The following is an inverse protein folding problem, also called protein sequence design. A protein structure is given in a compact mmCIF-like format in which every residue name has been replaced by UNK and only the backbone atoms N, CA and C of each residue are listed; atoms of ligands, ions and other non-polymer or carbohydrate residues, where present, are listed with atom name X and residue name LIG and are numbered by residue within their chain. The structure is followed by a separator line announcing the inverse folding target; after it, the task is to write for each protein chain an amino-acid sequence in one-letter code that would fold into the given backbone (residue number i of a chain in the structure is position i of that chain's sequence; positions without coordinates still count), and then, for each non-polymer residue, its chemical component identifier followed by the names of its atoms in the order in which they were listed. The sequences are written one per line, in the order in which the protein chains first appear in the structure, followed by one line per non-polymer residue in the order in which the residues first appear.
data_IF_185975891892
#
_entry.id   IF_185975891892
#
_cell.length_a   1.000
_cell.length_b   1.000
_cell.length_c   1.000
_cell.angle_alpha   90.00
_cell.angle_beta   90.00
_cell.angle_gamma   90.00
#
_symmetry.space_group_name_H-M   'P 1'
#
loop_
_entity.id
_entity.type
_entity.pdbx_description
1 polymer ?
#
# COMPACT_ATOMS: atom_id res chain seq x y z
N UNK A 1 -5.57 -20.01 -1.05
CA UNK A 1 -4.75 -21.45 -1.68
C UNK A 1 -3.64 -21.88 -0.54
N UNK A 2 -4.37 -23.09 -0.52
CA UNK A 2 -3.68 -24.24 0.46
C UNK A 2 -2.20 -24.49 -0.54
N UNK A 3 -1.10 -24.59 0.13
CA UNK A 3 -0.54 -25.28 -0.90
C UNK A 3 0.66 -26.43 0.15
N UNK A 4 0.34 -27.76 -0.63
CA UNK A 4 0.66 -28.69 -0.10
C UNK A 4 2.46 -29.29 -0.13
N UNK A 5 3.01 -29.20 0.67
CA UNK A 5 4.14 -29.87 0.70
C UNK A 5 4.37 -31.21 0.08
N UNK A 6 5.25 -31.31 -1.01
CA UNK A 6 5.22 -32.75 -1.79
C UNK A 6 5.73 -33.73 -1.20
N UNK A 7 6.14 -33.97 0.20
CA UNK A 7 6.49 -34.99 1.31
C UNK A 7 5.19 -34.97 2.53
N UNK A 8 3.88 -34.20 1.93
CA UNK A 8 2.67 -34.37 2.80
C UNK A 8 1.98 -35.61 2.41
N UNK A 9 1.75 -36.39 3.40
CA UNK A 9 1.15 -38.04 3.48
C UNK A 9 -0.04 -38.00 4.52
N UNK A 10 -0.85 -38.91 4.22
CA UNK A 10 -2.09 -39.45 5.19
C UNK A 10 -1.66 -40.15 6.20
N UNK A 11 -1.72 -39.52 7.71
CA UNK A 11 -0.46 -40.22 8.80
C UNK A 11 -1.50 -41.38 9.27
N UNK A 12 -2.54 -42.39 8.54
CA UNK A 12 -3.10 -43.61 8.59
C UNK A 12 -2.01 -44.89 7.56
N UNK A 13 -2.43 -44.47 6.41
CA UNK A 13 -1.63 -45.37 5.08
C UNK A 13 -0.38 -44.86 4.77
N UNK A 14 0.11 -43.61 5.42
CA UNK A 14 1.06 -42.96 4.92
C UNK A 14 1.83 -42.76 3.78
N UNK A 15 0.64 -42.84 2.45
CA UNK A 15 0.41 -42.80 1.12
C UNK A 15 0.48 -40.94 0.71
N UNK A 16 1.37 -40.62 0.22
CA UNK A 16 1.69 -39.05 -0.40
C UNK A 16 0.08 -38.62 -0.70
N UNK A 17 -0.16 -37.03 -0.44
CA UNK A 17 -0.84 -36.66 -1.35
C UNK A 17 -1.03 -36.72 -2.79
N UNK A 18 -1.15 -37.13 -3.71
CA UNK A 18 -0.74 -37.26 -5.33
C UNK A 18 -1.60 -37.81 -5.70
N UNK A 19 -1.95 -38.06 -7.22
CA UNK A 19 -2.76 -38.40 -8.13
C UNK A 19 -4.33 -38.74 -7.59
N UNK A 20 -4.38 -39.79 -7.09
CA UNK A 20 -6.07 -40.22 -6.58
C UNK A 20 -5.72 -40.02 -4.87
N UNK A 21 -5.20 -39.75 -4.46
CA UNK A 21 -5.01 -39.51 -2.76
C UNK A 21 -5.38 -37.94 -2.76
N UNK A 22 -6.73 -37.74 -2.28
CA UNK A 22 -6.26 -36.42 -2.07
C UNK A 22 -6.78 -36.24 -0.55
N UNK A 23 -6.09 -34.96 0.09
CA UNK A 23 -6.79 -34.75 1.57
C UNK A 23 -8.15 -34.55 1.74
N UNK A 24 -8.46 -35.04 3.05
CA UNK A 24 -9.84 -34.48 3.29
C UNK A 24 -9.36 -34.12 4.50
N UNK A 25 -10.43 -33.21 5.11
CA UNK A 25 -10.37 -32.58 6.98
C UNK A 25 -11.64 -33.08 7.52
N UNK A 26 -11.76 -33.66 8.63
CA UNK A 26 -12.73 -33.23 9.49
C UNK A 26 -12.86 -32.53 10.86
N UNK A 27 -13.90 -32.52 11.42
CA UNK A 27 -14.29 -31.51 12.03
C UNK A 27 -13.55 -31.07 13.10
N UNK A 28 -12.58 -31.86 13.83
CA UNK A 28 -11.50 -31.74 14.56
C UNK A 28 -10.40 -30.74 13.89
N UNK A 29 -9.76 -30.65 12.43
CA UNK A 29 -8.90 -30.22 12.04
C UNK A 29 -7.89 -31.29 11.21
N UNK A 30 -7.77 -32.59 11.70
CA UNK A 30 -7.00 -33.44 11.21
C UNK A 30 -7.51 -33.72 9.90
N UNK A 31 -6.48 -34.27 9.06
CA UNK A 31 -6.31 -34.58 7.29
C UNK A 31 -6.04 -35.87 7.70
N UNK A 32 -6.81 -36.49 6.45
CA UNK A 32 -6.44 -38.30 5.95
C UNK A 32 -7.39 -38.25 4.78
N UNK A 33 -6.65 -39.08 3.93
CA UNK A 33 -7.03 -39.84 2.81
C UNK A 33 -8.79 -40.21 2.62
N UNK A 34 -9.31 -40.10 1.95
CA UNK A 34 -10.56 -40.68 2.23
C UNK A 34 -11.01 -42.16 2.43
N UNK A 35 -10.10 -42.65 1.96
CA UNK A 35 -10.22 -44.02 2.15
C UNK A 35 -9.78 -44.41 3.42
N UNK A 36 -8.84 -44.26 4.07
CA UNK A 36 -9.08 -44.57 5.73
C UNK A 36 -9.62 -43.84 6.03
N UNK A 37 -10.80 -42.95 5.87
CA UNK A 37 -11.50 -42.56 6.66
C UNK A 37 -12.84 -43.02 6.97
N UNK A 38 -13.05 -43.66 5.49
CA UNK A 38 -14.01 -45.16 5.36
C UNK A 38 -14.01 -46.21 5.80
N UNK A 39 -12.56 -46.52 5.98
CA UNK A 39 -12.32 -47.58 6.75
C UNK A 39 -12.53 -47.43 7.78
N UNK A 40 -12.69 -47.08 8.63
CA UNK A 40 -12.62 -46.50 10.20
C UNK A 40 -13.39 -47.51 10.73
N UNK A 41 -13.96 -47.83 11.82
CA UNK A 41 -15.04 -48.92 12.13
C UNK A 41 -15.75 -48.00 13.67
N UNK A 42 -14.96 -46.50 13.45
CA UNK A 42 -16.28 -45.28 14.57
C UNK A 42 -15.38 -44.35 13.78
N UNK A 43 -16.56 -43.69 13.89
CA UNK A 43 -16.22 -42.24 13.37
C UNK A 43 -15.58 -41.12 14.04
N UNK A 44 -14.57 -41.63 14.23
CA UNK A 44 -13.13 -40.82 15.43
C UNK A 44 -12.15 -40.68 14.85
N UNK A 45 -11.45 -39.37 15.03
CA UNK A 45 -10.13 -39.17 14.73
C UNK A 45 -9.42 -39.82 15.11
N UNK A 46 -8.12 -40.73 14.32
CA UNK A 46 -6.99 -41.34 14.56
C UNK A 46 -6.13 -40.39 15.44
N UNK A 47 -6.26 -39.44 15.25
CA UNK A 47 -5.11 -38.70 16.19
C UNK A 47 -5.68 -37.83 17.53
N UNK A 48 -6.99 -37.76 17.73
CA UNK A 48 -7.17 -37.17 18.57
C UNK A 48 -8.29 -37.39 19.23
N UNK A 49 -9.04 -38.49 18.71
CA UNK A 49 -10.31 -39.13 19.23
C UNK A 49 -11.57 -38.59 19.40
N UNK A 50 -11.42 -37.43 18.70
CA UNK A 50 -12.83 -36.38 18.35
C UNK A 50 -13.40 -37.42 17.93
N UNK A 51 -14.90 -37.95 18.17
CA UNK A 51 -16.01 -37.83 17.00
C UNK A 51 -16.40 -36.68 16.04
N UNK A 52 -16.63 -37.62 14.66
CA UNK A 52 -16.63 -36.54 13.70
C UNK A 52 -18.19 -37.06 12.78
N UNK A 53 -19.14 -36.68 12.18
CA UNK A 53 -19.78 -36.82 11.49
C UNK A 53 -19.25 -37.32 10.02
N UNK A 54 -19.92 -38.13 8.83
CA UNK A 54 -19.47 -38.19 7.53
C UNK A 54 -20.14 -37.00 6.78
N UNK A 55 -21.13 -36.18 6.94
CA UNK A 55 -21.02 -35.20 6.43
C UNK A 55 -20.25 -34.09 6.61
N UNK A 56 -19.34 -34.05 7.79
CA UNK A 56 -18.18 -33.25 8.16
C UNK A 56 -16.95 -33.26 7.40
N UNK A 57 -16.84 -34.59 6.83
CA UNK A 57 -15.55 -34.53 5.91
C UNK A 57 -15.95 -33.55 4.92
N UNK A 58 -14.88 -32.85 4.79
CA UNK A 58 -14.32 -32.12 3.45
C UNK A 58 -12.95 -32.70 2.74
N UNK A 59 -13.18 -32.31 1.75
CA UNK A 59 -12.21 -32.53 0.59
C UNK A 59 -11.38 -30.93 0.58
N UNK A 60 -10.00 -30.87 0.93
CA UNK A 60 -9.10 -29.74 0.95
C UNK A 60 -8.73 -29.94 -1.00
N UNK A 61 -9.21 -28.30 -1.14
CA UNK A 61 -8.74 -28.23 -2.62
C UNK A 61 -7.55 -27.81 -2.21
N UNK A 62 -6.34 -28.22 -3.21
CA UNK A 62 -4.89 -28.02 -3.29
C UNK A 62 -4.70 -27.57 -4.36
N UNK A 63 -3.59 -26.22 -4.57
CA UNK A 63 -3.40 -25.88 -5.53
C UNK A 63 -1.96 -26.59 -5.51
N UNK A 64 -2.14 -27.87 -6.30
CA UNK A 64 -0.52 -28.37 -6.39
C UNK A 64 0.14 -27.61 -7.69
N UNK A 65 1.59 -26.77 -6.95
CA UNK A 65 2.50 -26.46 -7.56
C UNK A 65 2.87 -27.40 -8.67
N UNK A 66 3.07 -27.58 -9.76
CA UNK A 66 3.96 -28.83 -10.82
C UNK A 66 4.83 -28.88 -10.54
N UNK A 67 5.16 -29.83 -9.18
CA UNK A 67 6.19 -30.58 -9.46
C UNK A 67 5.95 -31.77 -10.08
N UNK A 68 6.49 -31.65 -11.26
CA UNK A 68 7.05 -32.18 -11.91
C UNK A 68 6.53 -33.90 -11.95
N UNK A 69 6.13 -34.78 -12.30
CA UNK A 69 5.81 -35.95 -12.19
C UNK A 69 7.25 -36.62 -12.35
N UNK A 70 7.49 -38.02 -11.37
CA UNK A 70 8.98 -38.35 -11.32
C UNK A 70 9.12 -38.85 -12.33
N UNK A 71 9.63 -38.20 -13.27
CA UNK A 71 10.34 -38.91 -14.88
C UNK A 71 11.10 -40.49 -14.65
N UNK A 72 10.70 -40.94 -15.46
CA UNK A 72 11.52 -42.54 -15.85
C UNK A 72 12.19 -41.88 -16.17
N UNK A 73 13.73 -42.39 -16.30
CA UNK A 73 14.88 -41.68 -16.81
C UNK A 73 15.16 -41.67 -17.76
N UNK A 74 14.05 -41.06 -18.77
CA UNK A 74 14.82 -42.03 -20.19
C UNK A 74 13.65 -40.63 -20.96
N UNK A 75 13.42 -39.21 -20.91
CA UNK A 75 13.09 -38.34 -21.07
C UNK A 75 14.21 -37.02 -21.45
N UNK A 76 14.91 -36.98 -21.95
CA UNK A 76 15.71 -35.58 -22.26
C UNK A 76 14.80 -35.35 -23.26
N UNK A 77 13.84 -34.38 -23.37
CA UNK A 77 13.46 -33.28 -24.12
C UNK A 77 12.95 -32.04 -23.02
N UNK A 78 13.82 -31.35 -22.72
CA UNK A 78 14.11 -29.77 -22.23
C UNK A 78 13.52 -29.04 -23.36
N UNK A 79 12.07 -29.16 -23.40
CA UNK A 79 12.20 -27.79 -24.57
C UNK A 79 12.02 -26.58 -24.40
N UNK A 80 12.74 -26.08 -25.65
CA UNK A 80 13.29 -24.49 -25.48
C UNK A 80 12.39 -23.87 -24.97
N UNK A 81 11.39 -24.15 -24.90
CA UNK A 81 9.96 -23.01 -24.32
C UNK A 81 10.52 -22.95 -22.95
N UNK A 82 10.29 -24.04 -21.96
CA UNK A 82 10.28 -24.23 -20.80
C UNK A 82 12.17 -23.04 -20.42
N UNK A 83 12.57 -22.96 -21.26
CA UNK A 83 13.81 -22.24 -20.96
C UNK A 83 13.88 -20.83 -20.89
N UNK A 84 12.97 -20.22 -21.75
CA UNK A 84 12.72 -18.59 -22.46
C UNK A 84 11.75 -18.73 -20.84
N UNK A 85 10.63 -18.86 -20.97
CA UNK A 85 9.82 -18.55 -19.78
C UNK A 85 10.42 -18.25 -18.12
N UNK A 86 11.71 -19.81 -18.07
CA UNK A 86 12.20 -19.02 -17.02
C UNK A 86 13.12 -18.07 -16.83
N UNK A 87 13.43 -17.65 -18.21
CA UNK A 87 14.32 -16.27 -18.53
C UNK A 87 13.92 -14.88 -17.89
N UNK A 88 12.30 -15.26 -18.62
CA UNK A 88 11.73 -13.93 -18.44
C UNK A 88 11.00 -13.96 -16.62
N UNK A 89 10.88 -14.98 -16.09
CA UNK A 89 10.47 -15.13 -15.06
C UNK A 89 12.02 -14.54 -13.78
N UNK A 90 12.81 -14.68 -14.17
CA UNK A 90 14.08 -14.40 -13.37
C UNK A 90 14.49 -12.81 -13.87
N UNK A 91 14.15 -12.79 -14.99
CA UNK A 91 14.06 -10.80 -15.17
C UNK A 91 13.38 -9.83 -14.72
N UNK A 92 12.41 -10.60 -14.79
CA UNK A 92 10.77 -10.16 -13.20
C UNK A 92 11.58 -9.84 -12.38
N UNK A 93 11.70 -11.00 -11.93
CA UNK A 93 12.20 -10.89 -10.13
C UNK A 93 13.72 -10.29 -10.35
N UNK A 94 13.85 -9.72 -11.17
CA UNK A 94 15.23 -8.40 -10.91
C UNK A 94 15.18 -7.22 -10.88
N UNK A 95 14.20 -6.85 -11.84
CA UNK A 95 13.29 -5.77 -12.27
C UNK A 95 12.40 -5.61 -11.27
N UNK A 96 11.73 -6.16 -10.27
CA UNK A 96 10.52 -5.84 -9.30
C UNK A 96 11.94 -5.94 -8.27
N UNK A 97 12.58 -6.54 -7.64
CA UNK A 97 13.57 -6.57 -6.38
C UNK A 97 14.49 -5.29 -6.63
N UNK A 98 15.80 -5.49 -7.47
CA UNK A 98 16.63 -4.20 -7.83
C UNK A 98 16.04 -2.85 -8.44
N UNK A 99 14.97 -2.79 -9.26
CA UNK A 99 14.73 -1.93 -9.81
C UNK A 99 15.27 -1.61 -11.72
N UNK A 100 14.33 -1.21 -12.14
CA UNK A 100 15.01 -1.23 -13.85
C UNK A 100 14.31 0.43 -13.93
N UNK A 101 15.33 1.23 -15.24
CA UNK A 101 14.60 2.08 -15.85
C UNK A 101 13.57 1.98 -16.59
N UNK A 102 12.71 3.06 -17.17
CA UNK A 102 11.40 2.83 -17.84
C UNK A 102 11.39 2.19 -19.63
N UNK A 103 12.77 2.71 -19.38
CA UNK A 103 13.08 2.05 -21.10
C UNK A 103 13.59 0.74 -21.39
N UNK A 104 14.34 -0.22 -20.11
CA UNK A 104 14.64 -1.09 -19.61
C UNK A 104 12.78 -2.22 -19.46
N UNK A 105 12.44 -1.85 -19.20
CA UNK A 105 10.86 -2.33 -18.37
C UNK A 105 9.97 -2.42 -20.01
N UNK A 106 10.74 -1.39 -20.77
CA UNK A 106 9.61 -1.15 -21.83
C UNK A 106 9.56 -2.26 -22.91
N UNK A 107 11.58 -2.43 -23.14
CA UNK A 107 12.41 -3.24 -23.77
C UNK A 107 11.29 -4.72 -23.51
N UNK A 108 12.13 -4.81 -22.34
CA UNK A 108 11.50 -6.45 -21.69
C UNK A 108 10.29 -6.60 -22.06
N UNK A 109 9.16 -5.63 -21.95
CA UNK A 109 7.77 -6.06 -22.39
C UNK A 109 7.32 -5.99 -24.06
N UNK A 110 8.49 -5.52 -24.98
CA UNK A 110 8.43 -5.61 -26.15
C UNK A 110 8.31 -6.83 -26.57
N UNK A 111 9.99 -7.38 -26.00
CA UNK A 111 10.62 -8.58 -26.31
C UNK A 111 9.60 -9.98 -25.91
N UNK A 112 9.04 -9.78 -24.51
CA UNK A 112 7.90 -10.83 -24.16
C UNK A 112 6.90 -10.89 -24.69
N UNK A 113 6.23 -9.86 -25.25
CA UNK A 113 4.80 -9.85 -25.78
C UNK A 113 5.47 -10.33 -27.07
N UNK A 114 6.80 -10.42 -27.71
CA UNK A 114 6.86 -10.77 -29.16
C UNK A 114 6.82 -12.42 -28.65
N UNK A 115 7.31 -12.75 -27.89
CA UNK A 115 7.33 -14.20 -27.52
C UNK A 115 6.27 -14.65 -27.39
N UNK A 116 5.44 -13.92 -26.40
CA UNK A 116 4.14 -14.50 -26.15
C UNK A 116 3.03 -14.16 -27.32
N UNK A 117 3.34 -13.77 -28.24
CA UNK A 117 2.18 -13.93 -29.22
C UNK A 117 2.77 -15.10 -30.10
N UNK A 118 3.57 -16.12 -30.17
CA UNK A 118 3.88 -17.39 -30.67
C UNK A 118 3.66 -18.28 -29.69
N UNK A 119 3.32 -18.59 -28.29
CA UNK A 119 2.14 -18.94 -27.17
C UNK A 119 1.35 -19.43 -27.38
N UNK A 120 0.36 -20.64 -27.27
CA UNK A 120 -0.80 -20.35 -27.05
C UNK A 120 -1.97 -19.54 -26.36
N UNK A 121 -2.90 -18.92 -26.24
CA UNK A 121 -3.53 -18.05 -25.40
C UNK A 121 -4.08 -18.44 -23.87
N UNK A 122 -4.23 -19.70 -23.76
CA UNK A 122 -4.52 -20.52 -22.80
C UNK A 122 -3.41 -20.96 -21.66
N UNK A 123 -1.80 -20.78 -22.40
CA UNK A 123 -0.70 -20.93 -21.55
C UNK A 123 -0.27 -19.14 -21.11
N UNK A 124 0.36 -19.60 -20.13
CA UNK A 124 1.14 -18.62 -19.68
C UNK A 124 0.58 -17.31 -19.21
N UNK A 125 -0.35 -17.15 -18.65
CA UNK A 125 -1.83 -16.13 -18.32
C UNK A 125 -0.89 -15.48 -17.12
N UNK A 126 -0.20 -16.52 -15.91
CA UNK A 126 0.78 -15.26 -15.44
C UNK A 126 1.46 -14.25 -15.71
N UNK A 127 2.64 -14.97 -16.80
CA UNK A 127 3.38 -13.81 -17.25
C UNK A 127 2.65 -12.59 -18.44
N UNK A 128 1.62 -12.91 -18.89
CA UNK A 128 0.74 -12.33 -19.78
C UNK A 128 0.39 -11.12 -18.60
N UNK A 129 -0.26 -11.41 -17.78
CA UNK A 129 -0.64 -10.81 -16.52
C UNK A 129 0.01 -9.54 -15.96
N UNK A 130 1.71 -10.47 -15.50
CA UNK A 130 2.57 -9.45 -15.27
C UNK A 130 2.85 -8.45 -15.86
N UNK A 131 3.57 -8.95 -17.37
CA UNK A 131 4.23 -8.06 -18.03
C UNK A 131 2.93 -6.42 -18.66
N UNK A 132 1.25 -7.02 -17.99
CA UNK A 132 0.74 -6.02 -18.47
C UNK A 132 1.03 -4.88 -17.38
N UNK A 133 1.13 -5.41 -15.88
CA UNK A 133 0.97 -4.90 -14.18
C UNK A 133 2.51 -4.09 -15.07
N UNK A 134 3.31 -4.14 -15.50
CA UNK A 134 5.29 -3.59 -15.58
C UNK A 134 4.43 -2.29 -16.55
N UNK A 135 3.44 -2.57 -17.69
CA UNK A 135 3.37 -1.61 -18.78
C UNK A 135 2.48 -0.70 -18.18
N UNK A 136 1.45 -0.57 -17.34
CA UNK A 136 0.98 0.44 -15.91
C UNK A 136 1.61 0.99 -15.03
N UNK A 137 2.93 0.24 -14.89
CA UNK A 137 3.77 0.57 -14.14
C UNK A 137 4.86 1.96 -14.27
N UNK A 138 5.12 1.49 -15.50
CA UNK A 138 5.95 2.88 -16.19
C UNK A 138 5.04 4.30 -16.68
N UNK A 139 4.08 4.06 -16.84
CA UNK A 139 3.06 4.95 -16.96
C UNK A 139 2.55 5.81 -15.67
N UNK A 140 2.20 5.20 -14.66
CA UNK A 140 1.90 5.72 -13.65
C UNK A 140 2.59 6.07 -12.54
N UNK A 141 4.17 5.43 -12.34
CA UNK A 141 5.31 6.09 -11.92
C UNK A 141 5.81 7.33 -12.00
N UNK A 142 5.63 7.89 -13.39
CA UNK A 142 6.49 9.00 -13.76
C UNK A 142 5.06 10.13 -13.30
N UNK A 143 4.03 9.90 -13.83
CA UNK A 143 2.54 10.57 -12.93
C UNK A 143 2.65 10.48 -11.53
N UNK A 144 3.02 9.72 -10.49
CA UNK A 144 2.65 9.85 -8.96
C UNK A 144 4.28 10.92 -8.90
N UNK A 145 5.34 10.87 -9.37
CA UNK A 145 6.73 11.73 -9.26
C UNK A 145 6.25 12.79 -9.42
N UNK A 146 5.79 12.91 -10.19
CA UNK A 146 5.35 14.66 -10.95
C UNK A 146 4.42 15.21 -9.53
N UNK A 147 3.25 14.54 -9.39
CA UNK A 147 2.02 14.41 -8.61
C UNK A 147 2.85 15.06 -7.20
N UNK A 148 4.19 14.22 -6.82
CA UNK A 148 4.83 14.71 -5.77
C UNK A 148 5.74 15.68 -5.41
N UNK A 149 5.77 15.72 -6.44
CA UNK A 149 6.76 17.50 -6.88
C UNK A 149 5.81 18.41 -6.44
N UNK A 150 4.86 18.58 -7.40
CA UNK A 150 3.79 19.62 -7.60
C UNK A 150 3.14 20.02 -5.69
N UNK A 151 2.72 18.27 -4.82
CA UNK A 151 2.52 18.48 -3.59
C UNK A 151 3.71 19.14 -2.75
N UNK A 152 5.16 18.58 -3.01
CA UNK A 152 6.15 19.76 -2.33
C UNK A 152 6.23 20.98 -2.49
N UNK A 153 5.68 21.80 -3.72
CA UNK A 153 5.80 23.21 -3.60
C UNK A 153 4.94 23.45 -3.85
N UNK A 154 3.62 23.13 -3.44
CA UNK A 154 2.63 23.37 -2.82
C UNK A 154 2.37 23.78 -1.21
N UNK A 155 3.23 22.96 -0.82
CA UNK A 155 3.45 22.99 0.64
C UNK A 155 4.24 24.01 1.08
N UNK A 156 5.28 23.94 0.10
CA UNK A 156 6.56 25.23 0.72
C UNK A 156 5.78 26.60 0.24
N UNK A 157 4.73 26.41 -0.46
CA UNK A 157 3.90 27.73 -0.88
C UNK A 157 2.81 28.05 0.33
N UNK A 158 2.43 26.89 0.95
CA UNK A 158 1.59 27.06 1.96
C UNK A 158 2.39 27.72 3.20
N UNK A 159 3.69 27.37 2.98
CA UNK A 159 3.97 27.56 4.59
C UNK A 159 4.71 29.13 4.67
N UNK A 160 5.27 29.32 3.19
CA UNK A 160 5.82 30.70 2.94
C UNK A 160 4.38 31.58 3.29
N UNK A 161 3.52 31.68 2.62
CA UNK A 161 1.98 32.38 2.80
C UNK A 161 1.84 32.28 4.05
N UNK A 162 1.91 31.14 5.43
CA UNK A 162 1.85 31.33 6.23
C UNK A 162 2.30 32.44 7.60
N UNK A 163 4.02 32.40 6.94
CA UNK A 163 5.20 33.16 7.60
C UNK A 163 4.47 34.67 6.95
N UNK A 164 4.32 34.86 5.82
CA UNK A 164 3.58 36.41 5.27
C UNK A 164 2.73 36.92 6.48
N UNK A 165 1.65 36.21 6.33
CA UNK A 165 0.20 36.39 7.41
C UNK A 165 0.84 36.81 8.20
N UNK A 166 1.53 35.72 8.88
CA UNK A 166 2.11 35.70 10.48
C UNK A 166 3.11 37.24 10.47
N UNK A 167 3.53 37.65 9.79
CA UNK A 167 4.58 39.11 9.40
C UNK A 167 3.41 40.19 9.39
N UNK A 168 2.38 40.20 8.22
CA UNK A 168 1.47 41.13 8.31
C UNK A 168 0.44 41.41 9.34
N UNK A 169 0.22 40.30 10.39
CA UNK A 169 -0.39 39.87 11.47
C UNK A 169 0.04 40.52 12.46
N UNK A 170 1.58 40.41 12.52
CA UNK A 170 2.11 41.30 13.72
C UNK A 170 2.57 42.86 13.57
N UNK A 171 2.87 42.79 12.17
CA UNK A 171 3.03 44.31 11.85
C UNK A 171 1.47 45.35 12.04
N UNK A 172 0.63 44.75 11.79
CA UNK A 172 -0.91 45.12 12.07
C UNK A 172 -0.90 45.81 13.48
N UNK A 173 -0.66 44.70 14.41
CA UNK A 173 -0.82 44.66 15.93
C UNK A 173 -0.32 46.21 15.98
N UNK A 174 1.07 45.86 15.98
CA UNK A 174 2.59 46.85 16.12
C UNK A 174 2.09 48.01 15.66
N UNK A 175 1.30 48.53 14.54
CA UNK A 175 0.60 49.64 14.22
C UNK A 175 -0.19 50.20 14.79
N UNK A 176 -1.46 49.09 15.47
CA UNK A 176 -2.56 49.46 16.24
C UNK A 176 -2.17 50.10 17.38
N UNK A 177 -1.15 49.61 18.22
CA UNK A 177 -0.74 49.73 19.66
C UNK A 177 -0.01 51.33 19.43
N UNK A 178 0.70 51.57 18.40
CA UNK A 178 1.10 52.86 17.97
C UNK A 178 0.03 53.95 18.01
N UNK A 179 -0.78 53.36 17.23
CA UNK A 179 -1.69 54.53 17.07
C UNK A 179 -2.77 54.72 18.33
N UNK A 180 -3.00 53.64 19.19
CA UNK A 180 -3.53 53.70 20.25
C UNK A 180 -2.99 54.65 21.55
N UNK A 181 -1.45 54.67 22.04
CA UNK A 181 -0.72 55.35 22.47
C UNK A 181 -0.87 56.79 21.74
N UNK A 182 -0.69 56.84 20.68
CA UNK A 182 -0.32 58.19 19.83
C UNK A 182 -2.44 59.11 20.42
N UNK A 183 -3.16 58.43 20.15
CA UNK A 183 -4.60 58.68 20.38
C UNK A 183 -4.40 58.96 21.87
N UNK A 184 -3.79 57.78 22.80
CA UNK A 184 -4.52 58.40 24.59
C UNK A 184 -3.59 59.91 24.63
N UNK A 185 -2.10 60.23 24.03
CA UNK A 185 -0.92 61.14 24.20
C UNK A 185 -1.76 62.90 23.71
N UNK A 186 -2.75 62.59 22.63
CA UNK A 186 -3.58 63.67 21.79
C UNK A 186 -4.84 64.06 23.35
N UNK A 187 -5.51 62.94 23.22
CA UNK A 187 -6.40 62.87 24.40
C UNK A 187 -5.67 63.84 25.95
N UNK A 188 -4.79 63.33 26.56
CA UNK A 188 -4.12 63.95 27.20
C UNK A 188 -3.77 65.19 27.11
N UNK A 189 -3.15 65.29 26.07
CA UNK A 189 -2.65 67.39 26.08
C UNK A 189 -3.89 68.04 25.58
N UNK A 190 -4.95 67.40 24.81
CA UNK A 190 -6.08 67.65 24.61
C UNK A 190 -6.92 68.25 26.06
N UNK A 191 -6.58 67.68 26.89
CA UNK A 191 -7.18 67.37 28.36
C UNK A 191 -6.46 68.58 29.12
N UNK A 192 -5.11 69.01 28.69
CA UNK A 192 -3.89 69.63 29.20
C UNK A 192 -4.48 70.97 29.06
N UNK A 193 -4.97 70.84 28.02
CA UNK A 193 -4.97 72.42 27.15
C UNK A 193 -6.55 73.03 27.71
N UNK A 194 -7.33 71.93 27.59
CA UNK A 194 -8.76 72.77 28.19
C UNK A 194 -8.79 72.87 29.44
N UNK A 195 -7.52 72.35 30.48
CA UNK A 195 -7.78 72.41 31.84
C UNK A 195 -7.48 74.03 31.87
N UNK A 196 -6.03 74.39 31.23
CA UNK A 196 -5.65 75.34 31.16
C UNK A 196 -5.98 76.38 30.91
N UNK A 197 -7.39 76.66 29.65
CA UNK A 197 -8.01 77.48 29.23
C UNK A 197 -9.59 77.73 30.35
N UNK A 198 -9.73 76.95 31.04
CA UNK A 198 -10.67 76.67 32.01
C UNK A 198 -10.22 77.94 33.41
N UNK A 199 -9.01 77.42 33.77
CA UNK A 199 -7.69 78.12 34.62
C UNK A 199 -7.66 79.74 34.07
N UNK A 200 -7.45 79.60 33.24
CA UNK A 200 -7.32 81.72 32.10
C UNK A 200 -8.72 82.10 32.64
N UNK A 201 -9.69 81.69 32.53
CA UNK A 201 -11.24 81.81 32.41
C UNK A 201 -11.95 82.22 33.81
N UNK A 202 -11.96 81.36 34.82
CA UNK A 202 -11.62 81.84 35.94
C UNK A 202 -10.74 82.75 36.70
N UNK A 203 -9.74 82.79 36.17
CA UNK A 203 -8.79 84.17 36.15
C UNK A 203 -9.50 85.28 36.03
N UNK A 204 -9.99 85.43 34.47
CA UNK A 204 -10.55 86.72 34.17
C UNK A 204 -11.76 87.04 34.73
N UNK A 205 -12.74 85.93 35.12
CA UNK A 205 -13.85 86.11 35.70
C UNK A 205 -13.71 86.69 36.86
N UNK A 206 -12.53 86.29 37.68
CA UNK A 206 -12.72 86.65 39.32
C UNK A 206 -11.98 88.21 39.04
N UNK A 207 -10.76 88.96 37.92
CA UNK A 207 -10.77 89.86 37.98
C UNK A 207 -12.12 90.75 37.68
N UNK A 208 -13.05 90.47 36.27
CA UNK A 208 -14.03 91.50 35.89
C UNK A 208 -14.83 91.30 37.26
N UNK A 209 -15.11 90.65 38.07
CA UNK A 209 -16.04 91.26 39.19
C UNK A 209 -15.70 91.54 40.29
N UNK A 210 -14.13 92.25 40.47
CA UNK A 210 -13.58 93.07 41.88
C UNK A 210 -13.50 94.05 41.34
#
# INVERSE_FOLDING_TARGET
MLVLHPSSTCDVCLEGYGGRSFPNVISCGHSFCLRCLQSLTRQCCPLCRKAFAVSDVRRLHVDRANSSSPLSPDSLDVTEESSQCRRFQDRITRIVFEGADNTDIDLFSKEADRWLRTQPSDEHAHLRAVIVLLRKHINVVPLYKAAQQDLAQLQKVCDDLKEKFQTEKEAGRARYEELEQSSALELENAKAVENSLREQLDFLQNDWTS
#
